data_IF_294727696936
#
_entry.id   IF_294727696936
#
_cell.length_a   1.000
_cell.length_b   1.000
_cell.length_c   1.000
_cell.angle_alpha   90.00
_cell.angle_beta   90.00
_cell.angle_gamma   90.00
#
_symmetry.space_group_name_H-M   'P 1'
#
loop_
_entity.id
_entity.type
_entity.pdbx_description
1 polymer ?
#
# COMPACT_ATOMS: atom_id res chain seq x y z
N UNK A 1 30.00 -42.72 28.90
CA UNK A 1 29.36 -41.82 28.43
C UNK A 1 29.45 -41.65 27.11
N UNK A 2 28.70 -42.70 26.51
CA UNK A 2 28.28 -42.85 25.04
C UNK A 2 27.08 -42.36 24.47
N UNK A 3 25.81 -42.81 25.45
CA UNK A 3 24.75 -42.71 25.58
C UNK A 3 23.95 -41.63 25.14
N UNK A 4 24.41 -40.73 26.28
CA UNK A 4 24.45 -39.07 26.35
C UNK A 4 24.38 -38.31 25.10
N UNK A 5 25.10 -38.57 24.20
CA UNK A 5 25.54 -38.03 23.12
C UNK A 5 24.28 -38.23 22.08
N UNK A 6 24.13 -39.02 22.23
CA UNK A 6 22.89 -39.32 20.96
C UNK A 6 20.96 -39.01 21.43
N UNK A 7 21.30 -38.43 23.00
CA UNK A 7 19.78 -37.69 23.36
C UNK A 7 19.86 -36.32 22.79
N UNK A 8 21.01 -35.62 22.52
CA UNK A 8 20.95 -34.23 22.53
C UNK A 8 21.32 -33.97 21.13
N UNK A 9 21.13 -35.06 20.45
CA UNK A 9 20.79 -34.99 18.78
C UNK A 9 19.42 -34.62 18.04
N UNK A 10 18.33 -35.20 18.91
CA UNK A 10 17.02 -35.20 19.14
C UNK A 10 16.64 -33.76 19.04
N UNK A 11 17.29 -32.49 19.26
CA UNK A 11 16.57 -31.05 19.38
C UNK A 11 16.56 -29.82 18.78
N UNK A 12 17.09 -30.50 17.23
CA UNK A 12 17.36 -29.26 16.42
C UNK A 12 16.86 -29.73 15.02
N UNK A 13 15.30 -29.60 14.68
CA UNK A 13 14.28 -29.29 14.04
C UNK A 13 13.02 -28.94 14.18
N UNK A 14 12.91 -27.77 15.30
CA UNK A 14 11.90 -26.73 15.37
C UNK A 14 11.81 -25.51 14.12
N UNK A 15 12.37 -26.03 13.03
CA UNK A 15 11.67 -24.77 11.81
C UNK A 15 10.38 -24.21 12.15
N UNK A 16 10.35 -22.72 12.41
CA UNK A 16 9.50 -21.76 12.73
C UNK A 16 8.92 -21.97 11.41
N UNK A 17 7.98 -22.81 11.05
CA UNK A 17 7.47 -21.89 9.88
C UNK A 17 6.43 -20.66 10.38
N UNK A 18 7.36 -19.81 10.39
CA UNK A 18 7.02 -18.09 10.20
C UNK A 18 6.64 -17.36 9.18
N UNK A 19 5.37 -18.06 9.05
CA UNK A 19 4.54 -17.38 7.58
C UNK A 19 4.66 -15.87 7.47
N UNK A 20 5.08 -15.73 6.34
CA UNK A 20 6.03 -13.98 6.75
C UNK A 20 4.51 -13.43 6.11
N UNK A 21 4.37 -12.35 6.03
CA UNK A 21 3.12 -11.29 6.28
C UNK A 21 3.80 -10.81 4.89
N UNK A 22 5.02 -10.73 4.28
CA UNK A 22 5.33 -10.19 2.97
C UNK A 22 4.67 -10.98 1.89
N UNK A 23 4.32 -12.07 2.22
CA UNK A 23 3.43 -12.98 1.34
C UNK A 23 2.26 -12.83 1.01
N UNK A 24 1.61 -12.06 1.79
CA UNK A 24 -0.36 -11.03 1.69
C UNK A 24 0.02 -9.63 0.80
N UNK A 25 -0.89 -9.81 0.16
CA UNK A 25 -1.31 -8.40 -0.35
C UNK A 25 -2.33 -7.39 0.51
N UNK A 26 -3.22 -8.06 1.26
CA UNK A 26 -3.86 -7.25 1.72
C UNK A 26 -3.71 -7.53 3.00
N UNK A 27 -4.16 -6.73 3.22
CA UNK A 27 -4.71 -5.87 4.99
C UNK A 27 -5.99 -5.75 5.44
N UNK A 28 -6.61 -5.83 6.28
CA UNK A 28 -7.74 -5.48 6.61
C UNK A 28 -7.22 -4.73 8.40
N UNK A 29 -7.38 -3.54 8.61
CA UNK A 29 -7.03 -2.82 9.31
C UNK A 29 -8.39 -2.16 9.90
N UNK A 30 -9.09 -2.53 11.29
CA UNK A 30 -10.32 -1.94 11.86
C UNK A 30 -10.05 -0.60 12.55
N UNK A 31 -11.45 -0.15 12.59
CA UNK A 31 -11.61 1.14 12.92
C UNK A 31 -11.40 1.31 14.38
N UNK A 32 -11.80 0.22 15.32
CA UNK A 32 -11.29 0.06 16.88
C UNK A 32 -10.78 -1.59 16.54
N UNK A 33 -9.46 -1.41 17.57
CA UNK A 33 -8.63 -2.61 18.07
C UNK A 33 -9.86 -3.27 19.18
N UNK A 34 -9.57 -4.57 19.12
CA UNK A 34 -10.46 -5.01 20.35
C UNK A 34 -9.38 -4.52 21.59
N UNK A 35 -8.38 -4.03 21.80
CA UNK A 35 -7.50 -3.29 22.92
C UNK A 35 -7.92 -2.28 23.10
N UNK A 36 -9.02 -1.64 24.01
CA UNK A 36 -9.51 -0.15 24.04
C UNK A 36 -8.14 0.47 24.03
N UNK A 37 -6.78 0.65 25.03
CA UNK A 37 -5.87 1.97 24.98
C UNK A 37 -5.16 1.54 23.69
N UNK A 38 -5.66 0.56 22.73
CA UNK A 38 -5.04 1.10 21.64
C UNK A 38 -5.49 1.71 20.67
N UNK A 39 -7.04 1.76 21.30
CA UNK A 39 -7.05 2.71 20.22
C UNK A 39 -7.42 4.44 20.28
N UNK A 40 -6.79 4.73 21.37
CA UNK A 40 -5.90 6.20 21.85
C UNK A 40 -5.04 6.68 21.03
N UNK A 41 -4.78 7.40 20.66
CA UNK A 41 -3.58 7.99 20.28
C UNK A 41 -3.63 8.31 18.88
N UNK A 42 -4.14 7.84 18.01
CA UNK A 42 -4.11 7.72 17.00
C UNK A 42 -3.88 6.95 16.06
N UNK A 43 -3.30 5.71 16.83
CA UNK A 43 -2.57 4.34 16.06
C UNK A 43 -3.18 3.93 14.99
N UNK A 44 -4.29 3.89 15.00
CA UNK A 44 -5.04 2.79 13.83
C UNK A 44 -4.73 4.32 12.54
N UNK A 45 -4.55 5.17 12.56
CA UNK A 45 -4.38 6.23 11.13
C UNK A 45 -2.69 5.85 11.15
N UNK A 46 -2.18 6.12 11.94
CA UNK A 46 -0.47 5.58 11.70
C UNK A 46 0.00 4.11 11.07
N UNK A 47 -0.41 3.34 11.59
CA UNK A 47 -0.68 2.05 11.34
C UNK A 47 -1.17 2.12 9.61
N UNK A 48 -2.36 2.19 9.23
CA UNK A 48 -2.72 2.26 8.37
C UNK A 48 -1.47 2.58 7.01
N UNK A 49 -1.38 4.28 7.62
CA UNK A 49 -0.29 5.09 6.79
C UNK A 49 1.21 3.84 6.70
N UNK A 50 1.40 3.49 8.00
CA UNK A 50 3.03 2.59 7.50
C UNK A 50 2.64 1.67 6.98
N UNK A 51 1.91 0.76 7.11
CA UNK A 51 1.50 -0.78 5.83
C UNK A 51 1.38 -0.37 4.67
N UNK A 52 0.60 1.18 4.38
CA UNK A 52 0.75 1.33 3.17
C UNK A 52 1.90 1.43 2.11
N UNK A 53 2.72 2.22 3.17
CA UNK A 53 4.55 2.48 3.08
C UNK A 53 5.04 1.88 2.54
N UNK A 54 5.14 0.46 3.15
CA UNK A 54 4.86 -1.31 2.68
C UNK A 54 4.86 -1.43 1.75
N UNK A 55 3.49 -1.29 0.88
CA UNK A 55 2.87 -1.64 -0.27
C UNK A 55 2.31 -2.67 0.01
N UNK A 56 1.48 -2.28 1.08
CA UNK A 56 0.26 -3.38 1.34
C UNK A 56 -0.71 -2.76 1.24
N UNK A 57 -1.67 -3.61 0.35
CA UNK A 57 -3.42 -3.02 0.44
C UNK A 57 -3.67 -2.73 1.11
N UNK A 58 -4.57 -1.75 1.85
CA UNK A 58 -5.34 -2.00 3.12
C UNK A 58 -6.98 -1.61 2.70
N UNK A 59 -7.64 -2.66 2.99
CA UNK A 59 -8.85 -3.14 2.55
C UNK A 59 -9.98 -2.02 4.05
N UNK A 60 -10.60 -1.41 3.43
CA UNK A 60 -11.83 -0.95 4.38
C UNK A 60 -12.90 -1.76 4.27
N UNK A 61 -13.74 -1.84 5.15
CA UNK A 61 -14.72 -2.39 5.62
C UNK A 61 -15.54 -2.92 4.71
N UNK A 62 -15.88 -1.83 3.92
CA UNK A 62 -16.45 -1.72 2.95
C UNK A 62 -16.21 -2.69 1.72
N UNK A 63 -14.96 -2.32 1.57
CA UNK A 63 -14.35 -2.83 0.07
C UNK A 63 -14.09 -4.28 0.59
N UNK A 64 -13.62 -4.65 1.58
CA UNK A 64 -13.79 -6.40 2.37
C UNK A 64 -15.14 -7.10 1.55
N UNK A 65 -15.71 -6.63 1.78
CA UNK A 65 -17.25 -7.63 1.47
C UNK A 65 -17.06 -7.76 -0.21
N UNK A 66 -16.82 -6.92 -0.88
CA UNK A 66 -16.79 -6.87 -2.68
C UNK A 66 -15.73 -7.90 -2.86
N UNK A 67 -14.52 -7.82 -1.94
CA UNK A 67 -13.39 -8.43 -2.29
C UNK A 67 -13.52 -10.32 -2.30
N UNK A 68 -14.00 -10.21 -0.65
CA UNK A 68 -14.23 -11.74 -0.47
C UNK A 68 -15.34 -12.29 -0.77
N UNK A 69 -15.93 -11.62 -1.71
CA UNK A 69 -17.52 -11.76 -2.74
C UNK A 69 -16.87 -13.15 -4.28
N UNK A 70 -15.57 -12.74 -4.26
CA UNK A 70 -14.48 -13.28 -5.65
C UNK A 70 -13.58 -13.69 -5.35
N UNK A 71 -12.77 -13.67 -4.04
CA UNK A 71 -11.40 -14.26 -4.05
C UNK A 71 -11.35 -15.04 -2.20
N UNK A 72 -10.33 -15.66 -1.98
CA UNK A 72 -10.43 -16.85 -0.99
C UNK A 72 -10.43 -15.45 0.24
N UNK A 73 -10.76 -15.54 1.22
CA UNK A 73 -10.99 -14.33 2.63
C UNK A 73 -9.71 -14.98 3.36
N UNK A 74 -9.16 -15.91 3.18
CA UNK A 74 -7.53 -16.02 3.95
C UNK A 74 -6.45 -15.52 3.26
N UNK A 75 -6.53 -14.42 1.90
CA UNK A 75 -5.94 -14.03 1.53
C UNK A 75 -5.65 -12.77 2.28
N UNK A 76 -6.71 -12.10 2.78
CA UNK A 76 -6.46 -10.98 3.51
C UNK A 76 -5.93 -11.01 5.08
N UNK A 77 -5.04 -10.98 5.47
CA UNK A 77 -4.89 -10.56 7.10
C UNK A 77 -5.39 -9.36 7.64
N UNK A 78 -6.04 -10.00 8.97
CA UNK A 78 -6.79 -8.79 9.80
C UNK A 78 -5.49 -8.19 10.64
N UNK A 79 -4.97 -6.73 10.96
CA UNK A 79 -3.95 -6.84 12.01
C UNK A 79 -4.73 -5.67 12.93
N UNK A 80 -3.94 -6.01 14.00
CA UNK A 80 -4.73 -5.53 15.35
C UNK A 80 -3.56 -5.54 16.26
N UNK A 81 -4.04 -4.02 16.75
CA UNK A 81 -3.02 -3.44 18.01
C UNK A 81 -3.05 -3.61 19.10
N UNK A 82 -2.26 -4.16 19.95
CA UNK A 82 -2.23 -4.23 21.56
C UNK A 82 -1.30 -3.61 22.08
N UNK A 83 -1.06 -2.89 23.08
CA UNK A 83 -1.11 -2.02 24.40
C UNK A 83 0.07 -3.51 25.34
N UNK A 84 0.96 -3.50 25.03
CA UNK A 84 1.65 -4.70 26.03
C UNK A 84 2.76 -3.92 26.83
N UNK A 85 2.72 -2.33 27.19
CA UNK A 85 3.17 -1.47 27.82
C UNK A 85 3.16 -1.64 29.66
N UNK A 86 4.63 -1.51 30.09
CA UNK A 86 4.82 -1.84 31.63
C UNK A 86 4.49 -0.48 32.18
N UNK A 87 4.88 -0.30 33.37
CA UNK A 87 5.36 1.23 34.72
C UNK A 87 6.27 2.25 34.02
N UNK A 88 6.92 1.36 32.95
CA UNK A 88 8.20 2.54 32.69
C UNK A 88 8.68 2.13 31.80
N UNK A 89 7.90 1.80 30.53
CA UNK A 89 7.99 1.44 28.91
C UNK A 89 6.66 1.47 28.46
N UNK A 90 6.51 2.68 27.19
CA UNK A 90 6.05 2.29 26.57
C UNK A 90 6.25 1.23 25.22
N UNK A 91 4.82 0.06 24.97
CA UNK A 91 5.20 -0.88 24.10
C UNK A 91 3.71 -1.12 23.10
N UNK A 92 4.07 -1.36 22.05
CA UNK A 92 3.03 -2.01 21.08
C UNK A 92 3.49 -3.34 20.61
N UNK A 93 2.40 -4.60 20.65
CA UNK A 93 2.39 -5.35 19.45
C UNK A 93 1.36 -5.03 18.72
N UNK A 94 1.97 -5.17 17.21
CA UNK A 94 1.01 -5.54 16.24
C UNK A 94 0.80 -7.23 16.25
N UNK A 95 -0.36 -7.63 15.70
CA UNK A 95 -0.18 -9.03 15.47
C UNK A 95 -1.53 -9.10 14.07
N UNK A 96 -0.82 -10.12 13.26
CA UNK A 96 -1.60 -10.36 12.46
C UNK A 96 -2.21 -11.55 12.59
N UNK A 97 -3.36 -11.44 12.03
CA UNK A 97 -4.36 -13.12 12.10
C UNK A 97 -4.80 -13.12 10.65
N UNK A 98 -5.15 -14.62 10.35
CA UNK A 98 -5.69 -15.12 9.58
C UNK A 98 -7.25 -15.23 9.15
N UNK A 99 -7.71 -15.48 7.87
CA UNK A 99 -9.36 -15.81 8.24
C UNK A 99 -10.13 -16.81 9.44
N UNK A 100 -8.98 -17.12 9.97
CA UNK A 100 -9.76 -18.87 11.24
C UNK A 100 -9.37 -17.43 12.93
N UNK A 101 -8.85 -16.50 12.71
CA UNK A 101 -8.18 -15.76 13.41
C UNK A 101 -7.37 -15.92 13.95
N UNK A 102 -6.19 -17.26 13.88
CA UNK A 102 -5.19 -17.78 13.73
C UNK A 102 -3.97 -16.64 13.53
N UNK A 103 -3.34 -16.41 14.54
CA UNK A 103 -1.99 -15.62 14.49
C UNK A 103 -1.13 -15.87 13.48
N UNK A 104 -0.70 -15.23 12.69
CA UNK A 104 0.43 -15.30 11.86
C UNK A 104 1.61 -15.00 11.80
N UNK A 105 1.56 -13.81 12.30
CA UNK A 105 2.96 -13.19 13.07
C UNK A 105 2.63 -11.95 13.83
N UNK A 106 3.50 -11.98 14.74
CA UNK A 106 3.75 -10.74 15.58
C UNK A 106 4.57 -10.11 15.80
N UNK A 107 4.74 -8.65 15.81
CA UNK A 107 5.95 -7.53 16.05
C UNK A 107 5.83 -6.98 17.00
N UNK A 108 6.37 -6.86 17.91
CA UNK A 108 6.59 -5.97 19.31
C UNK A 108 7.35 -4.75 18.80
N UNK A 109 7.11 -3.83 19.24
CA UNK A 109 8.01 -2.28 19.18
C UNK A 109 7.98 -1.47 21.05
N UNK A 110 9.16 -1.07 21.10
CA UNK A 110 9.33 -0.27 21.85
C UNK A 110 9.52 1.32 21.88
N UNK A 111 9.40 2.20 23.16
CA UNK A 111 9.55 3.35 23.35
C UNK A 111 10.35 3.60 24.54
N UNK A 112 10.96 4.40 24.32
CA UNK A 112 12.12 5.15 25.59
C UNK A 112 11.35 6.49 25.94
N UNK A 113 10.32 6.94 24.80
CA UNK A 113 9.43 8.56 25.31
C UNK A 113 8.82 8.32 26.69
N UNK A 114 9.05 8.86 27.88
CA UNK A 114 7.92 8.91 28.51
C UNK A 114 6.82 9.31 28.59
N UNK A 115 6.46 10.60 27.33
CA UNK A 115 5.33 10.79 27.42
C UNK A 115 4.48 9.59 26.28
N UNK A 116 3.16 9.22 26.66
CA UNK A 116 2.72 8.05 26.69
C UNK A 116 1.88 8.70 24.70
N UNK A 117 1.63 9.49 24.62
CA UNK A 117 0.97 9.67 23.32
C UNK A 117 2.37 9.32 22.10
N UNK A 118 3.12 10.29 22.40
CA UNK A 118 4.45 10.04 21.17
C UNK A 118 4.99 8.85 21.29
N UNK A 119 5.20 8.27 22.86
CA UNK A 119 6.06 7.00 22.83
C UNK A 119 4.94 5.73 22.41
N UNK A 120 3.89 5.75 22.40
CA UNK A 120 3.11 4.45 21.76
C UNK A 120 2.83 4.79 19.99
N UNK A 121 3.08 5.92 19.81
CA UNK A 121 3.59 6.33 18.38
C UNK A 121 5.25 5.71 17.55
N UNK A 122 5.77 5.98 18.57
CA UNK A 122 7.61 5.46 18.38
C UNK A 122 7.22 4.02 18.48
N UNK A 123 6.98 3.80 19.31
CA UNK A 123 6.50 2.19 20.11
C UNK A 123 5.94 1.30 18.74
N UNK A 124 4.97 1.72 18.02
CA UNK A 124 4.46 1.35 16.84
C UNK A 124 5.75 1.40 15.28
N UNK A 125 6.25 2.55 15.48
CA UNK A 125 7.15 2.71 14.78
C UNK A 125 8.25 1.95 14.27
N UNK A 126 8.32 1.29 15.89
CA UNK A 126 10.07 0.39 15.83
C UNK A 126 9.48 -1.21 15.35
N UNK A 127 8.13 -1.31 16.42
CA UNK A 127 7.20 -2.39 15.61
C UNK A 127 7.28 -2.45 13.86
N UNK A 128 6.82 -1.48 13.51
CA UNK A 128 6.89 -1.23 11.75
C UNK A 128 8.18 -1.32 11.05
N UNK A 129 9.29 -1.20 12.01
CA UNK A 129 10.66 -1.71 11.00
C UNK A 129 10.98 -3.04 10.94
N UNK A 130 10.19 -3.33 12.12
CA UNK A 130 10.58 -5.26 12.01
C UNK A 130 9.59 -5.84 10.73
N UNK A 131 8.61 -5.28 10.53
CA UNK A 131 7.89 -6.02 8.91
C UNK A 131 8.41 -5.53 7.67
N UNK A 132 8.38 -6.42 7.09
CA UNK A 132 9.05 -7.05 5.43
C UNK A 132 7.88 -6.22 4.78
N UNK A 133 8.89 -5.19 3.69
CA UNK A 133 7.88 -4.62 2.26
C UNK A 133 6.64 -6.31 2.26
N UNK A 134 5.17 -6.00 1.49
CA UNK A 134 5.19 -6.46 0.90
C UNK A 134 5.83 -7.20 -0.71
N UNK A 135 5.83 -8.26 -0.50
CA UNK A 135 6.20 -8.64 -1.99
C UNK A 135 5.34 -10.03 -2.15
N UNK A 136 4.19 -9.78 -2.47
CA UNK A 136 3.12 -11.22 -2.89
C UNK A 136 3.67 -11.93 -4.15
N UNK A 137 4.13 -13.14 -4.18
CA UNK A 137 4.57 -13.98 -5.66
C UNK A 137 3.51 -14.41 -5.71
N UNK A 138 2.51 -13.87 -6.96
CA UNK A 138 1.85 -14.75 -7.41
C UNK A 138 2.37 -15.95 -7.42
N UNK A 139 1.25 -16.98 -6.73
CA UNK A 139 1.82 -18.97 -6.67
C UNK A 139 2.44 -19.04 -5.30
N UNK A 140 2.02 -18.56 -4.38
CA UNK A 140 2.63 -18.96 -2.92
C UNK A 140 1.55 -18.86 -1.70
N UNK A 141 0.15 -18.03 -2.42
CA UNK A 141 -0.75 -18.27 -1.45
C UNK A 141 -1.64 -19.69 -0.80
N UNK A 142 -1.31 -20.94 -1.90
CA UNK A 142 -1.68 -21.64 -2.61
C UNK A 142 -0.27 -22.85 -2.32
N UNK A 143 0.24 -22.72 -1.00
CA UNK A 143 1.57 -23.96 -0.73
C UNK A 143 1.02 -24.57 0.83
N UNK A 144 0.41 -24.84 1.35
CA UNK A 144 0.01 -25.84 2.38
C UNK A 144 -0.76 -26.76 1.79
N UNK A 145 -0.87 -27.40 0.86
CA UNK A 145 -1.06 -28.95 0.78
C UNK A 145 -0.20 -29.15 -0.21
N UNK A 146 0.53 -30.52 0.84
CA UNK A 146 0.93 -32.00 0.20
C UNK A 146 1.14 -31.92 -1.11
N UNK A 147 2.22 -32.54 -1.13
CA UNK A 147 3.63 -32.88 -2.34
C UNK A 147 2.94 -34.07 -3.19
N UNK A 148 3.38 -34.22 -4.13
CA UNK A 148 3.35 -35.10 -5.19
C UNK A 148 4.23 -34.78 -6.66
N UNK A 149 4.68 -35.25 -7.42
CA UNK A 149 5.70 -34.35 -8.46
C UNK A 149 5.16 -34.09 -9.63
N UNK A 150 5.15 -33.21 -10.16
CA UNK A 150 5.40 -32.46 -11.20
C UNK A 150 6.40 -33.73 -12.72
N UNK A 151 6.11 -34.07 -13.56
CA UNK A 151 6.71 -34.12 -14.53
C UNK A 151 6.42 -33.20 -16.03
N UNK A 152 8.04 -33.12 -16.28
CA UNK A 152 7.88 -32.22 -17.95
C UNK A 152 7.36 -32.31 -18.90
N UNK A 153 7.11 -31.69 -19.62
CA UNK A 153 6.93 -31.41 -21.14
C UNK A 153 6.43 -30.27 -21.76
N UNK A 154 7.26 -28.85 -22.40
CA UNK A 154 7.70 -28.87 -23.38
C UNK A 154 6.77 -28.22 -24.23
N UNK A 155 6.73 -26.85 -24.49
CA UNK A 155 6.71 -25.94 -25.66
C UNK A 155 5.90 -26.45 -27.25
N UNK A 156 5.43 -26.20 -27.73
CA UNK A 156 5.46 -25.69 -29.09
C UNK A 156 4.59 -24.19 -28.87
N UNK A 157 5.02 -23.43 -29.77
CA UNK A 157 4.96 -21.86 -30.53
C UNK A 157 3.77 -22.10 -31.97
N UNK A 158 2.85 -21.01 -31.79
CA UNK A 158 2.12 -20.84 -33.06
C UNK A 158 2.09 -19.11 -33.03
N UNK A 159 2.50 -18.36 -33.47
CA UNK A 159 2.51 -17.27 -34.10
C UNK A 159 1.65 -17.07 -35.12
N UNK A 160 0.81 -16.15 -35.27
CA UNK A 160 -0.08 -15.56 -35.81
C UNK A 160 -0.39 -13.89 -36.21
N UNK A 161 -0.18 -12.99 -36.82
CA UNK A 161 -0.36 -11.85 -37.06
C UNK A 161 -1.60 -11.13 -37.79
N UNK A 162 -1.54 -9.70 -37.31
CA UNK A 162 -2.38 -8.90 -37.85
C UNK A 162 -3.51 -7.99 -38.06
N UNK A 163 -3.31 -6.83 -37.85
CA UNK A 163 -4.45 -5.50 -38.15
C UNK A 163 -5.20 -5.08 -36.95
N UNK A 164 -5.09 -3.62 -36.28
CA UNK A 164 -5.60 -2.55 -35.97
C UNK A 164 -6.56 -2.07 -37.09
N UNK A 165 -7.87 -1.45 -36.25
CA UNK A 165 -7.88 -0.61 -36.67
C UNK A 165 -9.28 -0.04 -36.16
N UNK A 166 -9.36 1.03 -35.18
CA UNK A 166 -10.67 1.62 -35.09
C UNK A 166 -12.02 1.38 -34.98
N UNK A 167 -12.85 1.79 -33.64
CA UNK A 167 -13.86 2.41 -33.85
C UNK A 167 -14.76 2.59 -32.39
N UNK A 168 -14.87 4.04 -32.14
CA UNK A 168 -16.26 5.05 -31.73
C UNK A 168 -16.89 4.46 -30.59
N UNK A 169 -17.30 5.22 -29.56
CA UNK A 169 -18.19 5.44 -28.46
C UNK A 169 -19.64 5.49 -29.10
N UNK A 170 -20.96 5.31 -28.80
CA UNK A 170 -22.03 6.43 -27.87
C UNK A 170 -22.53 5.80 -26.64
N UNK A 171 -22.17 6.02 -25.81
CA UNK A 171 -23.14 7.25 -24.89
C UNK A 171 -24.33 6.79 -24.14
N UNK A 172 -24.26 6.97 -22.71
CA UNK A 172 -25.65 6.81 -21.84
C UNK A 172 -26.30 6.31 -21.63
N UNK A 173 -26.60 6.06 -20.04
CA UNK A 173 -27.74 5.96 -19.24
C UNK A 173 -27.34 6.29 -17.71
N UNK A 174 -27.85 7.66 -16.95
CA UNK A 174 -27.93 8.41 -16.07
C UNK A 174 -28.32 6.37 -14.63
N UNK A 175 -27.58 7.35 -13.22
CA UNK A 175 -28.47 7.45 -12.38
C UNK A 175 -28.39 8.33 -11.35
N UNK A 176 -28.78 9.25 -11.00
CA UNK A 176 -28.14 10.40 -10.25
C UNK A 176 -28.63 10.01 -8.83
N UNK A 177 -27.98 10.16 -7.77
CA UNK A 177 -27.90 10.68 -6.80
C UNK A 177 -26.64 11.72 -5.86
N UNK A 178 -26.74 12.27 -5.13
CA UNK A 178 -26.06 13.80 -5.24
C UNK A 178 -25.65 14.17 -4.15
N UNK A 179 -24.25 14.58 -4.63
CA UNK A 179 -23.44 15.26 -3.37
C UNK A 179 -22.19 15.34 -4.21
N UNK A 180 -21.47 16.59 -3.59
CA UNK A 180 -20.86 18.24 -4.01
C UNK A 180 -20.31 18.13 -5.71
N UNK A 181 -20.78 18.64 -6.48
CA UNK A 181 -19.98 19.58 -7.02
C UNK A 181 -18.99 19.82 -7.89
N UNK A 182 -18.56 18.53 -8.91
CA UNK A 182 -17.40 18.18 -9.62
C UNK A 182 -17.51 19.94 -10.43
N UNK A 183 -16.14 20.28 -9.89
CA UNK A 183 -15.88 21.24 -11.17
C UNK A 183 -15.16 20.89 -12.60
N UNK A 184 -15.66 20.77 -13.50
CA UNK A 184 -15.11 20.03 -14.65
C UNK A 184 -13.38 19.62 -14.50
N UNK A 185 -13.98 18.25 -15.24
CA UNK A 185 -12.17 17.77 -14.96
C UNK A 185 -11.55 17.96 -16.45
N UNK A 186 -10.41 19.09 -15.89
CA UNK A 186 -9.16 19.20 -17.18
C UNK A 186 -8.70 18.46 -17.66
N UNK A 187 -8.47 17.63 -18.80
CA UNK A 187 -7.71 16.46 -19.36
C UNK A 187 -6.04 16.77 -19.65
N UNK A 188 -5.16 16.27 -19.22
CA UNK A 188 -3.57 16.37 -19.92
C UNK A 188 -3.16 15.44 -20.19
N UNK A 189 -1.99 15.28 -21.06
CA UNK A 189 -1.46 14.35 -22.00
C UNK A 189 -0.05 14.53 -22.13
N UNK A 190 0.90 13.83 -21.79
CA UNK A 190 2.38 13.56 -22.33
C UNK A 190 2.24 12.84 -23.90
N UNK A 191 1.26 12.26 -24.30
CA UNK A 191 1.36 11.07 -25.21
C UNK A 191 1.57 9.74 -24.96
N UNK A 192 1.75 9.58 -23.76
CA UNK A 192 2.21 8.07 -23.04
C UNK A 192 1.27 8.22 -21.77
N UNK A 193 0.98 9.34 -21.23
CA UNK A 193 0.44 9.69 -19.82
C UNK A 193 -1.24 10.25 -20.00
N UNK A 194 -2.35 10.04 -19.70
CA UNK A 194 -3.18 10.65 -19.59
C UNK A 194 -3.75 10.79 -18.05
N UNK A 195 -3.63 11.88 -17.45
CA UNK A 195 -3.78 13.09 -16.18
C UNK A 195 -5.18 13.55 -16.31
N UNK A 196 -6.31 13.75 -15.13
CA UNK A 196 -6.94 14.46 -15.21
C UNK A 196 -6.67 15.69 -13.96
N UNK A 197 -6.81 16.46 -14.11
CA UNK A 197 -6.39 17.71 -13.33
C UNK A 197 -7.94 17.97 -12.38
N UNK A 198 -7.18 18.06 -10.79
CA UNK A 198 -8.43 18.10 -9.75
C UNK A 198 -8.34 19.03 -9.33
N UNK A 199 -9.02 20.08 -9.30
CA UNK A 199 -8.60 21.13 -8.56
C UNK A 199 -8.98 20.99 -7.14
N UNK A 200 -8.33 21.68 -6.15
CA UNK A 200 -8.59 21.36 -4.78
C UNK A 200 -8.98 22.78 -3.77
N UNK A 201 -9.18 23.22 -3.05
CA UNK A 201 -9.22 24.45 -1.84
C UNK A 201 -7.85 25.20 -1.88
N UNK A 202 -7.84 26.13 -2.05
CA UNK A 202 -6.49 27.57 -1.73
C UNK A 202 -5.83 27.49 -2.73
N UNK A 203 -5.95 26.63 -4.15
CA UNK A 203 -5.08 26.61 -5.57
C UNK A 203 -4.19 25.39 -5.13
N UNK A 204 -4.74 24.78 -4.51
CA UNK A 204 -3.70 23.27 -4.43
C UNK A 204 -4.41 22.28 -5.54
N UNK A 205 -4.15 21.65 -6.37
CA UNK A 205 -4.75 20.78 -6.94
C UNK A 205 -4.13 19.41 -7.62
N UNK A 206 -4.52 17.92 -7.92
CA UNK A 206 -3.66 16.82 -8.38
C UNK A 206 -4.08 16.77 -9.43
N UNK A 207 -3.15 15.90 -9.83
CA UNK A 207 -3.26 14.89 -11.28
C UNK A 207 -3.37 13.62 -10.93
N UNK A 208 -4.50 12.97 -11.08
CA UNK A 208 -4.85 11.44 -11.25
C UNK A 208 -4.90 11.07 -12.58
N UNK A 209 -4.44 9.68 -12.23
CA UNK A 209 -4.56 8.62 -13.66
C UNK A 209 -5.49 7.85 -13.39
N UNK A 210 -6.73 8.04 -14.40
CA UNK A 210 -8.16 7.42 -14.34
C UNK A 210 -7.99 5.77 -13.81
N UNK A 211 -6.72 5.09 -14.27
CA UNK A 211 -6.38 3.91 -14.04
C UNK A 211 -5.83 3.50 -12.61
N UNK A 212 -5.62 4.65 -11.55
CA UNK A 212 -4.64 4.71 -10.49
C UNK A 212 -5.44 5.39 -9.55
N UNK A 213 -6.09 4.76 -8.44
CA UNK A 213 -6.22 5.17 -7.38
C UNK A 213 -5.33 6.49 -6.22
N UNK A 214 -3.98 6.45 -6.77
CA UNK A 214 -2.90 7.44 -6.56
C UNK A 214 -2.62 8.23 -7.62
N UNK A 215 -2.95 9.35 -6.83
CA UNK A 215 -2.72 10.96 -7.79
C UNK A 215 -1.10 10.63 -8.30
N UNK A 216 -0.52 10.74 -9.48
CA UNK A 216 0.43 10.96 -10.22
C UNK A 216 1.10 12.36 -9.78
N UNK A 217 0.63 13.37 -8.97
CA UNK A 217 1.66 14.29 -8.20
C UNK A 217 0.00 15.14 -7.69
N UNK A 218 0.62 15.50 -6.39
CA UNK A 218 -0.19 16.80 -5.74
C UNK A 218 0.72 18.21 -5.84
N UNK A 219 -0.38 18.95 -6.11
CA UNK A 219 0.54 19.92 -6.85
C UNK A 219 0.18 21.55 -5.33
N UNK A 220 1.37 22.05 -4.73
CA UNK A 220 0.72 22.98 -3.44
C UNK A 220 0.83 24.16 -4.27
N UNK A 221 0.31 25.70 -3.87
CA UNK A 221 0.88 26.49 -4.36
C UNK A 221 2.28 26.94 -3.77
N UNK A 222 2.98 27.57 -4.54
CA UNK A 222 4.43 27.92 -3.99
C UNK A 222 4.64 29.82 -3.51
N UNK A 223 5.27 30.14 -3.55
CA UNK A 223 5.35 31.56 -2.95
C UNK A 223 5.61 32.36 -4.33
N UNK A 224 6.21 31.71 -4.96
CA UNK A 224 6.01 32.36 -6.66
C UNK A 224 4.60 31.73 -7.43
N UNK A 225 4.13 33.10 -8.60
CA UNK A 225 2.76 32.61 -9.11
C UNK A 225 3.26 31.73 -9.86
N UNK A 226 2.24 30.48 -10.16
CA UNK A 226 2.00 29.39 -11.11
C UNK A 226 3.16 28.44 -11.48
N UNK A 227 3.44 28.57 -9.82
CA UNK A 227 4.93 27.74 -9.31
C UNK A 227 4.38 26.53 -7.92
N UNK A 228 4.85 25.55 -8.05
CA UNK A 228 3.96 24.88 -6.92
C UNK A 228 5.25 23.47 -6.65
N UNK A 229 4.56 23.16 -5.16
CA UNK A 229 5.57 22.37 -4.81
C UNK A 229 5.14 20.89 -5.06
N UNK A 230 5.73 20.26 -5.80
CA UNK A 230 5.06 18.86 -6.04
C UNK A 230 5.12 17.70 -5.12
N UNK A 231 4.67 16.70 -4.90
CA UNK A 231 4.19 15.26 -3.95
C UNK A 231 4.37 14.32 -5.38
N UNK A 232 5.12 13.59 -6.09
CA UNK A 232 4.82 12.76 -6.87
C UNK A 232 4.36 11.26 -5.75
N UNK A 233 3.71 10.06 -6.74
CA UNK A 233 2.82 9.21 -6.47
C UNK A 233 3.63 8.55 -5.83
N UNK A 234 5.03 8.60 -5.71
CA UNK A 234 6.27 7.56 -5.30
C UNK A 234 6.94 8.25 -4.12
N UNK A 235 6.06 9.39 -3.78
CA UNK A 235 6.42 9.78 -2.56
C UNK A 235 7.76 11.75 -2.63
N UNK A 236 8.30 11.33 -4.06
CA UNK A 236 9.48 12.21 -4.02
C UNK A 236 8.87 13.97 -4.27
N UNK A 237 9.22 14.75 -3.72
CA UNK A 237 9.04 15.95 -3.58
C UNK A 237 10.07 16.57 -4.71
N UNK A 238 9.54 17.41 -5.19
CA UNK A 238 9.79 18.29 -6.45
C UNK A 238 9.34 19.94 -6.83
N UNK A 239 9.60 20.15 -7.89
CA UNK A 239 9.17 21.64 -8.50
C UNK A 239 7.84 21.20 -9.99
N UNK A 240 7.44 21.79 -10.03
CA UNK A 240 6.40 21.99 -10.96
C UNK A 240 5.71 23.60 -11.08
N UNK A 241 5.36 23.51 -12.61
CA UNK A 241 5.04 25.37 -13.21
C UNK A 241 4.13 24.84 -14.37
N UNK A 242 3.13 26.09 -14.33
CA UNK A 242 2.43 26.42 -15.31
C UNK A 242 3.28 26.99 -16.21
N UNK A 243 3.15 26.79 -17.68
CA UNK A 243 4.02 27.58 -18.91
C UNK A 243 3.14 27.24 -20.10
N UNK A 244 2.35 28.39 -20.34
CA UNK A 244 1.75 28.39 -21.40
C UNK A 244 0.59 27.36 -21.71
N UNK A 245 -0.35 27.26 -20.40
CA UNK A 245 -1.36 26.19 -20.27
C UNK A 245 -0.67 24.73 -20.10
N UNK A 246 0.15 24.80 -20.26
CA UNK A 246 1.01 22.95 -19.93
C UNK A 246 1.54 23.36 -18.56
N UNK A 247 1.00 21.72 -18.21
CA UNK A 247 1.93 21.73 -16.69
C UNK A 247 3.10 20.95 -17.22
N UNK A 248 4.30 21.39 -16.30
CA UNK A 248 5.84 21.22 -16.45
C UNK A 248 6.28 20.74 -14.89
N UNK A 249 6.67 19.17 -14.84
CA UNK A 249 6.99 18.26 -13.44
C UNK A 249 8.81 18.49 -13.90
N UNK A 250 9.53 19.00 -12.49
CA UNK A 250 10.74 18.45 -12.71
C UNK A 250 10.93 17.06 -12.22
N UNK A 251 11.51 15.80 -12.97
CA UNK A 251 11.80 14.89 -12.61
C UNK A 251 13.14 14.79 -11.88
N UNK A 252 13.29 14.16 -10.63
CA UNK A 252 14.65 14.01 -10.01
C UNK A 252 15.18 12.71 -10.77
N UNK A 253 16.57 12.85 -11.13
CA UNK A 253 17.55 12.05 -11.70
C UNK A 253 17.93 11.43 -10.53
N UNK A 254 19.22 9.96 -10.65
CA UNK A 254 19.95 10.00 -9.29
C UNK A 254 21.35 10.48 -9.33
N UNK A 255 21.31 11.07 -10.72
CA UNK A 255 22.81 12.04 -10.65
C UNK A 255 22.29 13.25 -9.90
N UNK A 256 20.97 13.98 -9.43
CA UNK A 256 20.79 15.13 -9.12
C UNK A 256 20.60 15.85 -10.25
N UNK A 257 20.16 15.83 -11.10
CA UNK A 257 19.79 16.44 -12.09
C UNK A 257 18.56 16.25 -12.27
N UNK A 258 17.92 17.07 -13.23
CA UNK A 258 16.53 17.03 -13.23
C UNK A 258 16.05 16.85 -15.13
N UNK A 259 14.55 16.38 -15.02
CA UNK A 259 14.05 16.47 -16.68
C UNK A 259 13.15 16.68 -16.60
N UNK A 260 12.71 17.43 -17.60
CA UNK A 260 10.99 18.29 -17.45
C UNK A 260 10.07 17.36 -18.49
N UNK A 261 9.07 16.60 -17.64
CA UNK A 261 7.87 16.30 -18.27
C UNK A 261 6.76 17.24 -18.37
N UNK A 262 6.86 17.51 -19.46
CA UNK A 262 5.53 18.63 -20.01
C UNK A 262 4.06 17.18 -20.68
N UNK A 263 3.15 17.87 -19.51
CA UNK A 263 1.58 17.63 -19.71
C UNK A 263 1.10 18.68 -20.51
N UNK A 264 0.65 18.67 -21.67
CA UNK A 264 -0.22 19.55 -22.40
C UNK A 264 -2.00 19.01 -22.48
N UNK A 265 -2.77 20.33 -22.21
CA UNK A 265 -4.46 20.27 -22.04
C UNK A 265 -4.43 19.41 -23.59
N UNK A 266 -5.71 18.48 -23.39
CA UNK A 266 -6.68 17.62 -24.25
C UNK A 266 -7.52 18.45 -24.81
#
# INVERSE_FOLDING_TARGET
MKKFLQISALFLITFFYGQQISAYQYIRVPEKFKDAKSNKYGLNILLVKKLKAKQFVILSETAQSSMTENNDPCEVLSAEIIDVSNMFTNKVRIDFKDCNEKSVASFEGKSKIKDFEEGMKDALQDAMMKIAVSNPVKGLVAVQKESVPVTIQKEEKVRETVKVVSSKVPTAITNKAESPTIQKAEVYTNGTLTLNKIVLLNGEFILANPNSSVPYGIFKPSSKKDTYRVQLSDGTTTLGYLEEGKIVIEMPLPDGTFNNQIFSKQ
#
